data_IF_908447016865
#
_entry.id   IF_908447016865
#
_cell.length_a   1.000
_cell.length_b   1.000
_cell.length_c   1.000
_cell.angle_alpha   90.00
_cell.angle_beta   90.00
_cell.angle_gamma   90.00
#
_symmetry.space_group_name_H-M   'P 1'
#
loop_
_entity.id
_entity.type
_entity.pdbx_description
1 polymer ?
#
# COMPACT_ATOMS: atom_id res chain seq x y z
N UNK A 1 -27.88 7.67 16.13
CA UNK A 1 -27.40 6.18 16.31
C UNK A 1 -27.75 5.31 15.01
N UNK A 2 -27.17 4.59 14.34
CA UNK A 2 -27.61 4.17 12.75
C UNK A 2 -26.24 3.71 12.12
N UNK A 3 -24.78 3.61 12.95
CA UNK A 3 -23.65 3.21 12.00
C UNK A 3 -23.23 2.20 12.75
N UNK A 4 -23.89 1.71 13.43
CA UNK A 4 -23.31 0.02 13.96
C UNK A 4 -23.35 -1.30 13.17
N UNK A 5 -22.80 -1.25 11.74
CA UNK A 5 -22.61 -2.44 11.20
C UNK A 5 -22.48 -3.66 11.85
N UNK A 6 -21.67 -3.94 12.57
CA UNK A 6 -21.58 -5.06 13.48
C UNK A 6 -22.55 -5.27 14.86
N UNK A 7 -23.67 -4.52 14.65
CA UNK A 7 -24.61 -5.18 16.02
C UNK A 7 -24.79 -6.45 15.93
N UNK A 8 -24.78 -7.46 15.23
CA UNK A 8 -25.13 -8.28 15.61
C UNK A 8 -24.44 -9.16 15.95
N UNK A 9 -22.93 -9.20 16.14
CA UNK A 9 -21.58 -9.90 16.21
C UNK A 9 -21.97 -10.22 17.79
N UNK A 10 -21.12 -11.49 17.96
CA UNK A 10 -21.50 -11.60 19.51
C UNK A 10 -19.96 -10.92 20.14
N UNK A 11 -19.59 -10.99 21.37
CA UNK A 11 -18.41 -9.39 21.75
C UNK A 11 -16.91 -10.52 21.31
N UNK A 12 -17.06 -11.76 21.27
CA UNK A 12 -16.07 -12.41 20.74
C UNK A 12 -15.88 -11.87 19.36
N UNK A 13 -16.51 -12.04 18.04
CA UNK A 13 -16.62 -11.85 17.08
C UNK A 13 -16.10 -10.84 16.71
N UNK A 14 -16.66 -9.44 17.62
CA UNK A 14 -16.40 -8.13 17.47
C UNK A 14 -15.01 -8.15 17.80
N UNK A 15 -14.66 -8.29 18.73
CA UNK A 15 -12.99 -8.60 19.11
C UNK A 15 -12.11 -8.71 18.17
N UNK A 16 -12.53 -10.41 17.46
CA UNK A 16 -11.74 -10.68 17.06
C UNK A 16 -11.81 -9.54 15.55
N UNK A 17 -13.28 -9.37 14.76
CA UNK A 17 -13.02 -8.56 13.84
C UNK A 17 -12.40 -6.84 14.08
N UNK A 18 -12.17 -6.47 15.33
CA UNK A 18 -11.75 -5.27 15.49
C UNK A 18 -9.90 -5.53 15.59
N UNK A 19 -9.64 -6.31 15.91
CA UNK A 19 -8.53 -6.75 15.88
C UNK A 19 -7.61 -7.24 14.06
N UNK A 20 -8.74 -7.68 13.36
CA UNK A 20 -8.41 -8.05 11.84
C UNK A 20 -8.62 -6.66 10.94
N UNK A 21 -9.40 -5.97 11.47
CA UNK A 21 -9.66 -4.51 10.59
C UNK A 21 -8.47 -3.83 11.09
N UNK A 22 -8.31 -3.61 12.25
CA UNK A 22 -6.44 -2.82 12.95
C UNK A 22 -5.08 -3.44 12.45
N UNK A 23 -5.27 -4.68 11.83
CA UNK A 23 -4.02 -5.42 11.41
C UNK A 23 -4.02 -4.64 9.51
N UNK A 24 -5.01 -5.10 8.73
CA UNK A 24 -5.68 -4.65 8.01
C UNK A 24 -5.24 -3.33 7.63
N UNK A 25 -5.20 -2.04 8.24
CA UNK A 25 -5.56 -0.62 7.72
C UNK A 25 -4.02 -0.54 8.32
N UNK A 26 -3.19 -1.08 9.44
CA UNK A 26 -1.72 -1.45 9.67
C UNK A 26 -0.78 -1.34 8.53
N UNK A 27 -1.61 -2.87 7.59
CA UNK A 27 -0.77 -3.51 5.99
C UNK A 27 -1.07 -2.33 5.10
N UNK A 28 -1.42 -1.58 5.39
CA UNK A 28 -1.14 -0.31 3.99
C UNK A 28 -0.28 0.51 4.12
N UNK A 29 0.87 0.57 5.49
CA UNK A 29 1.77 1.35 5.54
C UNK A 29 3.02 1.08 5.07
N UNK A 30 3.31 1.45 3.78
CA UNK A 30 4.80 0.68 2.66
C UNK A 30 6.32 1.02 3.77
N UNK A 31 6.10 1.21 5.21
CA UNK A 31 7.01 0.95 5.85
C UNK A 31 7.04 -0.53 6.48
N UNK A 32 5.76 -1.35 6.64
CA UNK A 32 5.52 -2.36 7.28
C UNK A 32 5.27 -3.43 6.07
N UNK A 33 4.63 -2.88 4.75
CA UNK A 33 5.18 -3.92 3.54
C UNK A 33 6.96 -4.32 3.56
N UNK A 34 7.90 -3.21 3.42
CA UNK A 34 8.88 -3.31 3.34
C UNK A 34 9.80 -3.92 4.29
N UNK A 35 9.35 -4.24 5.22
CA UNK A 35 9.59 -4.99 6.34
C UNK A 35 9.36 -5.99 6.29
N UNK A 36 7.80 -6.61 6.02
CA UNK A 36 7.60 -7.95 5.94
C UNK A 36 7.58 -8.55 4.25
N UNK A 37 7.65 -8.09 3.38
CA UNK A 37 8.01 -8.48 1.81
C UNK A 37 8.43 -9.67 1.80
N UNK A 38 9.90 -9.61 2.27
CA UNK A 38 10.62 -10.54 2.15
C UNK A 38 10.45 -11.98 2.75
N UNK A 39 10.23 -11.87 3.75
CA UNK A 39 9.88 -13.04 4.50
C UNK A 39 8.48 -13.86 3.35
N UNK A 40 7.84 -12.67 3.19
CA UNK A 40 6.16 -13.42 2.40
C UNK A 40 6.74 -14.33 0.65
N UNK A 41 7.81 -13.31 0.29
CA UNK A 41 8.10 -13.75 -0.72
C UNK A 41 9.12 -15.38 -0.76
N UNK A 42 9.67 -15.18 0.42
CA UNK A 42 10.71 -16.47 0.41
C UNK A 42 9.93 -17.87 0.90
N UNK A 43 8.84 -17.36 1.70
CA UNK A 43 7.73 -18.61 2.30
C UNK A 43 7.28 -18.97 0.68
N UNK A 44 7.02 -17.95 0.06
CA UNK A 44 5.84 -18.50 -1.54
C UNK A 44 6.84 -19.11 -2.26
N UNK A 45 7.86 -18.68 -2.72
CA UNK A 45 9.27 -19.35 -3.20
C UNK A 45 9.19 -20.65 -2.97
N UNK A 46 9.86 -20.88 -1.48
CA UNK A 46 10.12 -22.49 -1.01
C UNK A 46 8.79 -23.06 -1.03
N UNK A 47 7.68 -23.04 -1.82
CA UNK A 47 6.46 -23.68 -1.42
C UNK A 47 5.98 -23.90 0.57
N UNK A 48 6.18 -23.09 1.60
CA UNK A 48 6.23 -23.23 2.48
C UNK A 48 5.28 -22.84 3.27
N UNK A 49 4.85 -22.05 2.27
CA UNK A 49 3.20 -21.88 2.87
C UNK A 49 2.35 -22.43 3.30
N UNK A 50 1.83 -22.11 4.75
CA UNK A 50 0.75 -23.24 5.01
C UNK A 50 -0.42 -22.29 5.58
N UNK A 51 -1.48 -22.85 5.12
CA UNK A 51 -2.75 -22.21 5.63
C UNK A 51 -3.51 -22.60 6.62
N UNK A 52 -3.33 -23.64 7.43
CA UNK A 52 -3.25 -23.88 8.59
C UNK A 52 -2.91 -23.16 9.86
N UNK A 53 -1.91 -22.20 9.34
CA UNK A 53 -1.22 -21.39 10.31
C UNK A 53 -1.41 -20.04 10.05
N UNK A 54 -1.81 -19.16 11.27
CA UNK A 54 -2.13 -17.82 11.67
C UNK A 54 -1.72 -17.12 10.68
N UNK A 55 0.11 -17.45 11.66
CA UNK A 55 0.58 -16.15 10.84
C UNK A 55 0.95 -15.66 9.46
N UNK A 56 1.12 -17.60 8.94
CA UNK A 56 0.94 -16.85 7.21
C UNK A 56 -0.49 -16.52 6.46
N UNK A 57 -1.81 -16.68 7.34
CA UNK A 57 -2.48 -16.07 6.85
C UNK A 57 -3.03 -14.77 7.20
N UNK A 58 -2.31 -14.18 8.16
CA UNK A 58 -2.35 -12.65 8.56
C UNK A 58 -0.81 -12.21 7.55
N UNK A 59 0.04 -12.62 7.67
CA UNK A 59 0.89 -12.11 6.11
C UNK A 59 0.58 -11.84 5.41
N UNK A 60 -0.05 -13.39 4.70
CA UNK A 60 -0.73 -12.73 3.31
C UNK A 60 -2.31 -11.69 2.93
N UNK A 61 -2.39 -11.80 4.38
CA UNK A 61 -3.55 -10.72 4.31
C UNK A 61 -3.11 -9.28 4.31
N UNK A 62 -1.95 -9.29 5.22
CA UNK A 62 -1.05 -7.79 4.65
C UNK A 62 -0.79 -7.58 3.29
N UNK A 63 0.08 -8.69 3.11
CA UNK A 63 0.15 -8.38 1.21
C UNK A 63 -1.03 -7.73 0.21
N UNK A 64 -1.78 -8.76 0.50
CA UNK A 64 -2.97 -8.60 0.01
C UNK A 64 -3.61 -6.70 -0.24
N UNK A 65 -3.71 -6.66 1.28
CA UNK A 65 -4.30 -5.35 1.48
C UNK A 65 -3.66 -4.22 1.01
N UNK A 66 -2.09 -4.14 1.33
CA UNK A 66 -1.10 -3.44 -0.06
C UNK A 66 -1.51 -3.46 -1.34
N UNK A 67 -1.43 -4.91 -1.94
CA UNK A 67 -1.59 -5.07 -3.42
C UNK A 67 -3.25 -4.49 -3.51
N UNK A 68 -4.34 -4.34 -2.47
CA UNK A 68 -5.59 -3.41 -3.39
C UNK A 68 -4.93 -1.98 -3.12
N UNK A 69 -4.55 -1.62 -1.80
CA UNK A 69 -3.95 -0.03 -2.28
C UNK A 69 -3.51 1.00 -3.16
N UNK A 70 -2.02 0.04 -3.51
CA UNK A 70 -1.42 -0.12 -4.90
C UNK A 70 -2.20 -0.53 -6.23
N UNK A 71 -3.44 -1.02 -5.98
CA UNK A 71 -4.36 -1.84 -6.98
C UNK A 71 -4.44 -0.69 -8.53
N UNK A 72 -4.45 0.41 -8.35
CA UNK A 72 -4.36 1.87 -9.47
C UNK A 72 -3.51 1.66 -10.54
N UNK A 73 -2.74 1.07 -10.43
CA UNK A 73 -0.93 1.10 -10.92
C UNK A 73 -1.26 -0.27 -12.21
N UNK A 74 -2.75 -1.35 -12.06
CA UNK A 74 -2.27 -2.66 -12.63
C UNK A 74 -4.04 -1.91 -13.44
N UNK A 75 -4.82 -1.14 -13.37
CA UNK A 75 -5.29 -0.96 -13.92
C UNK A 75 -5.43 -0.28 -15.30
N UNK A 76 -5.90 -0.39 -16.70
CA UNK A 76 -5.80 -0.17 -18.26
C UNK A 76 -5.04 1.47 -18.07
N UNK A 77 -3.86 1.29 -18.77
CA UNK A 77 -3.16 3.26 -18.80
C UNK A 77 -4.05 4.27 -18.85
N UNK A 78 -5.32 4.58 -19.57
CA UNK A 78 -5.77 5.39 -19.57
C UNK A 78 -6.37 6.04 -17.78
N UNK A 79 -6.73 4.88 -17.14
CA UNK A 79 -6.83 5.01 -16.07
C UNK A 79 -5.96 5.06 -14.90
N UNK A 80 -5.25 4.54 -15.07
CA UNK A 80 -3.52 4.32 -14.12
C UNK A 80 -3.20 5.90 -14.47
N UNK A 81 -2.79 6.45 -15.66
CA UNK A 81 -2.55 7.64 -15.52
C UNK A 81 -3.19 8.59 -14.64
N UNK A 82 -4.77 9.03 -14.81
CA UNK A 82 -5.25 9.78 -14.41
C UNK A 82 -4.82 9.41 -12.48
N UNK A 83 -4.93 7.62 -12.09
CA UNK A 83 -4.54 8.30 -10.91
C UNK A 83 -3.46 8.51 -10.32
N UNK A 84 -2.33 8.14 -11.38
CA UNK A 84 -0.68 8.73 -10.75
C UNK A 84 -0.87 10.43 -10.96
N UNK A 85 -1.81 11.40 -12.09
CA UNK A 85 -1.65 12.68 -12.37
C UNK A 85 -2.45 13.05 -10.91
N UNK A 86 -3.37 12.71 -10.43
CA UNK A 86 -3.89 12.61 -8.56
C UNK A 86 -3.12 12.68 -7.48
N UNK A 87 -2.44 11.69 -7.65
CA UNK A 87 -1.19 11.36 -6.61
C UNK A 87 -0.37 12.08 -6.82
N UNK A 88 0.30 12.48 -8.02
CA UNK A 88 1.49 13.63 -8.03
C UNK A 88 0.99 14.85 -7.70
N UNK A 89 -0.70 15.49 -7.96
CA UNK A 89 -0.69 16.57 -7.60
C UNK A 89 -1.00 16.89 -5.94
N UNK A 90 -1.14 15.71 -4.90
CA UNK A 90 -1.39 15.73 -3.89
C UNK A 90 0.26 15.91 -2.99
N UNK A 91 1.29 14.88 -3.86
CA UNK A 91 2.78 15.24 -3.31
C UNK A 91 3.35 16.42 -3.52
N UNK A 92 2.77 16.95 -4.97
CA UNK A 92 2.97 18.68 -4.95
C UNK A 92 2.42 19.77 -3.96
N UNK A 93 1.36 18.84 -3.55
CA UNK A 93 0.43 20.62 -2.52
C UNK A 93 1.57 20.13 -1.35
N UNK A 94 1.89 18.85 -0.99
CA UNK A 94 3.13 18.96 0.51
C UNK A 94 4.14 19.09 0.12
N UNK A 95 4.74 19.26 -1.05
CA UNK A 95 5.93 20.15 -1.14
C UNK A 95 6.26 21.60 -1.20
N UNK A 96 5.08 22.15 -1.79
CA UNK A 96 4.88 23.60 -1.21
C UNK A 96 4.17 23.77 0.26
N UNK A 97 3.81 23.30 0.66
CA UNK A 97 3.72 23.12 2.17
C UNK A 97 4.84 22.86 2.78
N UNK A 98 5.86 22.03 2.75
CA UNK A 98 7.05 22.39 3.22
C UNK A 98 8.18 22.81 2.79
N UNK A 99 7.87 23.47 1.46
CA UNK A 99 8.87 24.61 1.30
C UNK A 99 8.34 26.11 1.69
N UNK A 100 7.30 26.38 1.96
CA UNK A 100 6.61 27.46 2.62
C UNK A 100 6.72 27.72 4.01
N UNK A 101 6.30 26.43 4.42
CA UNK A 101 5.96 26.68 6.01
C UNK A 101 6.96 26.62 7.14
N UNK A 102 7.91 25.65 6.09
CA UNK A 102 9.57 24.82 6.98
C UNK A 102 10.90 25.16 6.46
N UNK A 103 10.50 25.73 5.28
CA UNK A 103 11.93 26.70 4.30
C UNK A 103 12.58 25.13 3.80
N UNK A 104 12.08 24.03 3.88
CA UNK A 104 12.61 22.67 2.99
C UNK A 104 13.16 22.70 1.56
N UNK A 105 13.66 22.47 1.02
CA UNK A 105 13.71 21.60 -0.62
C UNK A 105 13.14 20.80 -0.70
N UNK A 106 12.07 20.43 -1.42
CA UNK A 106 11.34 19.10 -1.24
C UNK A 106 11.62 18.19 -2.14
N UNK A 107 11.94 16.73 -2.19
CA UNK A 107 12.54 15.88 -2.74
C UNK A 107 11.51 15.91 -4.21
N UNK A 108 12.23 15.58 -5.15
CA UNK A 108 12.31 15.49 -6.43
C UNK A 108 10.37 14.82 -6.77
N UNK A 109 10.20 13.96 -6.13
CA UNK A 109 8.49 13.26 -6.14
C UNK A 109 7.60 14.30 -5.64
N UNK A 110 8.02 14.97 -4.84
CA UNK A 110 6.80 16.47 -4.35
C UNK A 110 6.91 17.45 -5.17
N UNK A 111 8.21 18.11 -5.72
CA UNK A 111 8.65 18.91 -6.49
C UNK A 111 7.90 19.32 -7.49
N UNK A 112 6.71 20.16 -7.78
CA UNK A 112 5.83 20.88 -9.02
C UNK A 112 7.14 21.19 -10.10
N UNK A 113 8.66 21.86 -9.70
CA UNK A 113 9.13 22.09 -10.95
C UNK A 113 10.22 21.32 -11.13
N UNK A 114 10.04 19.82 -11.03
CA UNK A 114 10.73 18.64 -11.63
C UNK A 114 9.72 17.69 -11.96
N UNK A 115 8.71 18.01 -12.61
CA UNK A 115 7.88 17.03 -13.17
C UNK A 115 7.96 16.37 -14.54
N UNK A 116 9.25 17.01 -15.22
CA UNK A 116 9.53 15.84 -16.32
C UNK A 116 10.45 14.99 -15.70
N UNK A 117 10.72 14.69 -14.13
CA UNK A 117 11.50 13.59 -13.84
C UNK A 117 10.12 12.52 -13.68
N UNK A 118 8.63 12.77 -13.31
CA UNK A 118 8.15 12.26 -13.05
C UNK A 118 7.94 10.56 -13.97
N UNK A 119 7.86 10.15 -15.10
CA UNK A 119 7.85 9.30 -15.73
C UNK A 119 9.07 7.86 -15.39
N UNK A 120 9.92 8.76 -14.91
CA UNK A 120 11.21 7.91 -14.30
C UNK A 120 10.68 7.44 -12.98
N UNK A 121 10.70 8.49 -12.48
CA UNK A 121 9.71 7.38 -10.81
C UNK A 121 8.93 7.12 -10.65
N UNK A 122 7.95 6.99 -11.42
CA UNK A 122 7.00 5.95 -11.98
C UNK A 122 7.51 4.83 -12.04
N UNK A 123 8.39 4.23 -13.00
CA UNK A 123 8.57 3.23 -13.63
C UNK A 123 9.48 2.27 -12.12
N UNK A 124 10.44 3.69 -11.41
CA UNK A 124 11.04 2.88 -10.72
C UNK A 124 9.90 2.46 -9.16
N UNK A 125 9.08 3.59 -8.82
CA UNK A 125 7.78 2.86 -8.35
C UNK A 125 7.29 1.73 -8.56
N UNK A 126 7.01 1.48 -9.27
CA UNK A 126 6.42 0.20 -10.24
C UNK A 126 7.37 -0.92 -9.75
N UNK A 127 8.35 -1.21 -10.17
CA UNK A 127 9.75 -1.75 -10.69
C UNK A 127 10.54 -2.30 -9.25
N UNK A 128 10.32 -1.63 -8.10
CA UNK A 128 10.88 -1.84 -6.67
C UNK A 128 10.05 -1.91 -5.68
N UNK A 129 8.56 -1.64 -5.76
CA UNK A 129 7.52 -1.98 -5.27
C UNK A 129 6.33 -2.80 -5.58
N UNK A 130 5.35 -2.44 -6.28
CA UNK A 130 4.63 -2.88 -7.36
C UNK A 130 4.51 -4.25 -7.96
N UNK A 131 5.77 -4.17 -9.00
CA UNK A 131 5.96 -5.53 -9.47
C UNK A 131 6.29 -6.80 -8.70
N UNK A 132 7.31 -6.42 -7.78
CA UNK A 132 7.41 -7.87 -6.80
C UNK A 132 6.19 -8.36 -5.96
N UNK A 133 5.15 -7.36 -5.92
CA UNK A 133 3.79 -7.59 -5.31
C UNK A 133 2.79 -8.74 -6.13
N UNK A 134 2.80 -8.05 -7.42
CA UNK A 134 1.77 -8.44 -8.09
C UNK A 134 2.66 -9.82 -8.92
N UNK A 135 3.24 -10.32 -9.15
CA UNK A 135 4.37 -11.36 -9.54
C UNK A 135 4.85 -12.37 -9.27
N UNK A 136 4.15 -12.61 -7.42
CA UNK A 136 4.48 -13.51 -6.91
C UNK A 136 3.60 -14.58 -6.89
N UNK A 137 4.12 -16.06 -7.80
CA UNK A 137 3.68 -17.02 -7.89
C UNK A 137 3.13 -17.70 -7.06
N UNK A 138 2.29 -17.66 -6.25
CA UNK A 138 1.39 -18.49 -5.14
C UNK A 138 1.49 -20.17 -5.90
#
# INVERSE_FOLDING_TARGET
>A
MGHNIFSNLSSKEYGDLMQLLKQSILATDLTLYFENRNTFFELVNKGEYNWNLKAHRDMCRSMMMTACDLGAVTKPWEISRKVAELVTSEFFEQGDRERSELKLTPSAIFDRNRKDELPGLQLEWIDGICAPLYEVKA
#
